data_IF_029411076452
#
_entry.id   IF_029411076452
#
_cell.length_a   1.000
_cell.length_b   1.000
_cell.length_c   1.000
_cell.angle_alpha   90.00
_cell.angle_beta   90.00
_cell.angle_gamma   90.00
#
_symmetry.space_group_name_H-M   'P 1'
#
loop_
_entity.id
_entity.type
_entity.pdbx_description
1 polymer ?
#
# COMPACT_ATOMS: atom_id res chain seq x y z
N UNK A 1 15.25 -25.64 -17.55
CA UNK A 1 14.25 -24.67 -18.06
C UNK A 1 13.67 -23.83 -16.45
N UNK A 2 13.37 -22.58 -16.87
CA UNK A 2 12.82 -21.64 -15.60
C UNK A 2 11.34 -22.43 -16.20
N UNK A 3 10.24 -22.64 -15.32
CA UNK A 3 9.15 -22.53 -15.42
C UNK A 3 8.46 -21.24 -15.41
N UNK A 4 7.69 -20.88 -16.56
CA UNK A 4 7.28 -19.92 -16.20
C UNK A 4 5.86 -19.65 -15.67
N UNK A 5 6.12 -19.54 -14.96
CA UNK A 5 4.89 -19.64 -14.05
C UNK A 5 4.17 -18.56 -14.06
N UNK A 6 2.82 -18.43 -14.59
CA UNK A 6 1.90 -17.76 -15.07
C UNK A 6 1.27 -16.59 -13.92
N UNK A 7 1.79 -15.61 -13.67
CA UNK A 7 1.03 -14.92 -12.51
C UNK A 7 -0.36 -14.90 -12.82
N UNK A 8 -0.99 -14.80 -11.07
CA UNK A 8 -1.92 -15.23 -10.76
C UNK A 8 -2.51 -14.02 -10.15
N UNK A 9 -4.10 -13.66 -10.22
CA UNK A 9 -4.70 -12.67 -10.06
C UNK A 9 -4.94 -13.24 -8.50
N UNK A 10 -5.17 -11.75 -7.44
CA UNK A 10 -5.34 -12.07 -6.33
C UNK A 10 -6.58 -10.77 -5.74
N UNK A 11 -7.05 -11.00 -4.70
CA UNK A 11 -8.02 -10.36 -3.62
C UNK A 11 -7.28 -10.03 -2.37
N UNK A 12 -7.32 -8.97 -1.82
CA UNK A 12 -7.26 -8.43 -0.34
C UNK A 12 -7.72 -7.35 0.11
N UNK A 13 -8.71 -7.82 1.43
CA UNK A 13 -9.46 -6.71 1.57
C UNK A 13 -8.57 -6.64 3.63
N UNK A 14 -8.48 -5.22 4.02
CA UNK A 14 -8.01 -5.40 5.19
C UNK A 14 -8.81 -4.26 5.99
N UNK A 15 -8.73 -4.11 7.22
CA UNK A 15 -9.03 -3.03 7.76
C UNK A 15 -7.77 -2.28 8.55
N UNK A 16 -7.48 -1.19 9.08
CA UNK A 16 -6.08 -0.65 9.84
C UNK A 16 -6.85 0.69 10.35
N UNK A 17 -5.84 1.71 11.34
CA UNK A 17 -5.76 2.56 11.79
C UNK A 17 -4.56 2.96 11.89
N UNK A 18 -4.07 4.37 11.57
CA UNK A 18 -3.28 4.97 11.58
C UNK A 18 -3.37 6.08 12.65
N UNK A 19 -2.69 6.18 13.91
CA UNK A 19 -2.81 7.53 14.69
C UNK A 19 -1.48 8.20 14.19
N UNK A 20 -1.61 9.32 14.12
CA UNK A 20 -0.84 10.73 13.68
C UNK A 20 0.22 10.65 14.92
N UNK A 21 1.58 10.69 14.33
CA UNK A 21 2.84 10.31 15.09
C UNK A 21 4.32 10.42 13.71
N UNK A 22 5.35 10.41 14.09
CA UNK A 22 6.66 10.11 13.47
C UNK A 22 6.71 8.82 12.74
N UNK A 23 5.95 8.56 11.96
CA UNK A 23 5.96 6.96 11.65
C UNK A 23 5.77 7.54 10.02
N UNK A 24 6.39 6.81 9.32
CA UNK A 24 6.81 6.98 7.51
C UNK A 24 5.47 6.32 6.81
N UNK A 25 4.06 6.22 7.89
CA UNK A 25 2.82 5.25 7.53
C UNK A 25 2.94 3.99 6.99
N UNK A 26 2.39 3.80 6.32
CA UNK A 26 1.93 1.82 6.06
C UNK A 26 1.90 0.98 4.91
N UNK A 27 2.95 0.36 4.76
CA UNK A 27 2.68 -0.67 3.27
C UNK A 27 2.47 -1.88 3.59
N UNK A 28 1.47 -2.14 2.34
CA UNK A 28 1.43 -3.82 2.23
C UNK A 28 2.30 -4.00 1.32
N UNK A 29 3.29 -5.15 1.34
CA UNK A 29 4.45 -5.58 0.32
C UNK A 29 4.04 -7.06 -0.12
N UNK A 30 4.28 -7.31 -1.22
CA UNK A 30 4.13 -9.00 -1.39
C UNK A 30 5.78 -8.95 -2.06
N UNK A 31 6.27 -9.67 -1.57
CA UNK A 31 7.79 -10.09 -1.85
C UNK A 31 8.22 -11.72 -1.91
N UNK A 32 9.11 -12.32 -2.55
CA UNK A 32 9.44 -13.05 -2.84
C UNK A 32 10.06 -14.39 -1.43
N UNK A 33 9.53 -15.72 -1.25
CA UNK A 33 9.34 -16.54 -0.14
C UNK A 33 10.28 -16.13 0.99
N UNK A 34 11.94 -16.31 -0.42
CA UNK A 34 12.97 -16.00 0.59
C UNK A 34 14.07 -13.78 0.85
N UNK A 35 12.44 -13.60 0.59
CA UNK A 35 12.99 -11.96 1.44
C UNK A 35 12.54 -11.39 2.86
N UNK A 36 12.08 -12.66 3.45
CA UNK A 36 11.56 -12.87 5.19
C UNK A 36 12.91 -12.71 5.72
N UNK A 37 14.19 -13.41 5.48
CA UNK A 37 15.62 -12.75 5.89
C UNK A 37 16.25 -12.01 5.80
N UNK A 38 15.59 -10.64 5.17
CA UNK A 38 15.96 -9.49 4.41
C UNK A 38 15.00 -8.14 5.31
N UNK A 39 14.09 -8.16 5.56
CA UNK A 39 13.74 -7.17 7.07
C UNK A 39 15.12 -7.03 7.73
N UNK A 40 15.76 -6.24 7.71
CA UNK A 40 17.13 -6.08 8.42
C UNK A 40 16.80 -5.04 8.88
N UNK A 41 15.97 -3.79 8.89
CA UNK A 41 15.58 -2.81 9.51
C UNK A 41 16.59 -1.56 9.13
N UNK A 42 16.98 -1.30 8.19
CA UNK A 42 17.73 -0.43 7.62
C UNK A 42 17.13 0.73 6.38
N UNK A 43 15.93 0.04 6.00
CA UNK A 43 16.13 0.87 4.88
C UNK A 43 14.25 1.16 5.04
N UNK A 44 13.58 2.49 4.14
CA UNK A 44 12.11 2.45 4.73
C UNK A 44 11.58 1.19 4.47
N UNK A 45 10.41 1.43 5.49
CA UNK A 45 9.29 0.46 6.12
C UNK A 45 10.10 -0.87 6.19
N UNK A 46 11.55 -0.59 6.44
CA UNK A 46 12.14 -1.84 7.03
C UNK A 46 12.21 -2.50 6.05
N UNK A 47 12.49 -2.14 4.59
CA UNK A 47 13.13 -3.10 3.39
C UNK A 47 14.26 -2.40 3.26
N UNK A 48 15.19 -3.61 2.97
CA UNK A 48 16.71 -3.54 2.48
C UNK A 48 16.23 -3.25 1.14
N UNK A 49 17.27 -1.91 0.37
CA UNK A 49 17.22 -1.73 -0.73
C UNK A 49 17.49 -2.41 -2.22
N UNK A 50 16.65 -3.42 -2.42
CA UNK A 50 16.49 -5.07 -3.16
C UNK A 50 14.90 -4.17 -3.89
N UNK A 51 15.76 -4.57 -5.05
CA UNK A 51 14.65 -4.36 -6.39
C UNK A 51 13.56 -5.36 -6.72
N UNK A 52 13.14 -5.99 -5.85
CA UNK A 52 11.99 -7.38 -5.89
C UNK A 52 10.17 -7.16 -4.60
N UNK A 53 9.46 -6.20 -4.75
CA UNK A 53 8.80 -6.05 -3.81
C UNK A 53 8.01 -5.29 -4.94
N UNK A 54 6.26 -5.53 -4.83
CA UNK A 54 5.37 -4.62 -4.82
C UNK A 54 4.67 -3.94 -3.80
N UNK A 55 4.67 -2.98 -3.45
CA UNK A 55 4.35 -1.94 -2.22
C UNK A 55 3.01 -1.32 -2.97
N UNK A 56 2.26 -1.49 -1.75
CA UNK A 56 1.22 -0.75 -1.28
C UNK A 56 0.97 0.36 -0.43
N UNK A 57 1.48 1.98 -0.17
CA UNK A 57 2.12 2.59 0.58
C UNK A 57 1.03 3.93 0.76
N UNK A 58 0.53 3.50 2.02
CA UNK A 58 -0.57 4.51 2.59
C UNK A 58 0.29 5.27 3.56
N UNK A 59 0.46 6.82 2.38
CA UNK A 59 1.63 7.86 3.47
C UNK A 59 0.86 8.91 4.00
N UNK A 60 1.48 9.15 5.08
CA UNK A 60 0.82 10.04 6.16
C UNK A 60 1.82 11.07 6.53
N UNK A 61 3.03 10.78 5.70
CA UNK A 61 4.24 12.21 5.88
C UNK A 61 3.64 13.33 5.16
N UNK A 62 3.87 14.43 6.08
CA UNK A 62 4.10 15.81 5.38
C UNK A 62 4.98 15.70 5.01
N UNK A 63 5.39 15.66 3.70
CA UNK A 63 6.67 17.08 2.90
C UNK A 63 6.43 18.13 3.02
N UNK A 64 7.31 18.93 3.79
CA UNK A 64 6.86 20.28 4.12
C UNK A 64 7.32 21.64 2.86
N UNK A 65 7.51 20.46 1.95
CA UNK A 65 7.38 20.84 0.06
C UNK A 65 6.67 20.83 -0.91
N UNK A 66 6.08 19.64 -0.49
CA UNK A 66 5.00 18.86 -1.84
C UNK A 66 3.59 18.80 -1.05
N UNK A 67 2.85 19.07 -1.86
CA UNK A 67 1.60 19.19 -0.83
C UNK A 67 0.90 17.66 -1.69
N UNK A 68 1.48 16.68 -1.18
CA UNK A 68 1.45 15.22 -0.85
C UNK A 68 0.58 14.60 -0.05
N UNK A 69 -0.53 15.33 0.34
CA UNK A 69 -0.87 15.06 1.59
C UNK A 69 -2.12 13.67 1.14
N UNK A 70 -2.47 12.83 1.49
CA UNK A 70 -3.41 11.71 1.47
C UNK A 70 -2.96 11.09 0.56
N UNK A 71 -2.25 10.51 -0.28
CA UNK A 71 -1.85 9.90 -0.97
C UNK A 71 -1.60 8.12 -0.97
N UNK A 72 -2.58 7.49 -1.28
CA UNK A 72 -1.70 5.50 -2.14
C UNK A 72 -0.44 5.95 -3.04
N UNK A 73 0.19 5.15 -2.59
CA UNK A 73 1.61 4.85 -3.50
C UNK A 73 1.44 3.56 -3.70
N UNK A 74 2.08 3.27 -5.06
CA UNK A 74 2.31 1.97 -5.75
C UNK A 74 3.53 1.91 -5.95
N UNK A 75 4.69 1.17 -5.58
CA UNK A 75 5.73 0.40 -5.62
C UNK A 75 6.25 -0.47 -6.56
N UNK A 76 7.25 -0.35 -7.02
CA UNK A 76 7.50 -1.81 -7.76
C UNK A 76 8.91 -1.67 -7.65
N UNK A 77 9.62 -2.73 -6.74
CA UNK A 77 10.91 -2.66 -6.92
C UNK A 77 11.99 -1.29 -6.48
N UNK A 78 11.22 -0.24 -6.24
CA UNK A 78 11.77 0.86 -5.00
C UNK A 78 10.45 1.93 -4.41
N UNK A 79 10.95 2.24 -3.65
CA UNK A 79 9.89 3.93 -3.22
C UNK A 79 9.48 4.82 -4.02
N UNK A 80 9.94 4.47 -5.32
CA UNK A 80 9.52 5.78 -6.80
C UNK A 80 8.39 5.00 -7.39
N UNK A 81 7.06 5.48 -6.70
CA UNK A 81 6.35 4.92 -6.94
C UNK A 81 5.56 4.84 -8.80
N UNK A 82 5.31 3.85 -9.28
CA UNK A 82 5.06 3.91 -10.60
C UNK A 82 3.29 4.23 -10.63
N UNK A 83 2.92 4.57 -9.68
CA UNK A 83 1.15 5.17 -9.81
C UNK A 83 1.05 5.51 -8.34
N UNK A 84 0.19 6.56 -8.00
CA UNK A 84 -0.50 7.66 -7.08
C UNK A 84 -1.91 7.40 -7.38
N UNK A 85 -2.24 7.35 -5.76
CA UNK A 85 -3.85 7.43 -5.72
C UNK A 85 -4.20 8.38 -4.80
N UNK A 86 -4.84 9.72 -5.52
CA UNK A 86 -5.23 10.54 -4.37
C UNK A 86 -6.68 10.16 -3.58
N UNK A 87 -6.34 10.37 -2.31
CA UNK A 87 -7.28 9.87 -1.31
C UNK A 87 -7.73 11.15 -0.46
N UNK A 88 -7.68 12.25 -0.84
CA UNK A 88 -8.57 13.37 -0.06
C UNK A 88 -9.15 13.56 0.17
N UNK A 89 -10.22 12.94 -0.40
CA UNK A 89 -11.88 12.71 0.00
C UNK A 89 -11.75 12.10 1.79
N UNK A 90 -10.59 11.12 1.87
CA UNK A 90 -11.33 10.80 2.99
C UNK A 90 -10.22 11.25 4.08
N UNK A 91 -9.36 12.28 3.46
CA UNK A 91 -8.60 13.07 5.27
C UNK A 91 -7.98 12.05 6.02
N UNK A 92 -6.93 11.38 5.64
CA UNK A 92 -6.16 10.79 6.39
C UNK A 92 -6.03 11.07 7.59
N UNK A 93 -5.28 12.30 7.05
CA UNK A 93 -4.52 12.90 8.67
C UNK A 93 -5.99 13.46 9.49
N UNK A 94 -7.00 13.52 9.30
CA UNK A 94 -8.00 14.01 9.94
C UNK A 94 -8.72 12.66 10.49
N UNK A 95 -8.29 11.96 9.67
CA UNK A 95 -8.75 10.13 10.21
C UNK A 95 -8.07 9.58 11.37
N UNK A 96 -7.10 10.16 11.68
CA UNK A 96 -5.85 10.06 13.04
C UNK A 96 -7.50 8.87 13.96
N UNK A 97 -6.02 7.16 13.96
CA UNK A 97 -7.50 6.59 15.12
C UNK A 97 -8.09 5.73 14.65
N UNK A 98 -9.01 6.47 13.35
CA UNK A 98 -10.24 6.03 12.42
C UNK A 98 -9.37 4.71 11.76
N UNK A 99 -10.97 3.85 12.20
CA UNK A 99 -10.40 2.65 11.32
C UNK A 99 -10.80 2.68 9.64
N UNK A 100 -10.02 2.27 8.93
CA UNK A 100 -9.94 2.80 7.35
C UNK A 100 -9.90 1.12 6.96
N UNK A 101 -11.22 0.82 6.14
CA UNK A 101 -11.09 -0.23 4.92
C UNK A 101 -10.16 -0.07 3.54
N UNK A 102 -9.47 -1.03 3.37
CA UNK A 102 -8.61 -1.26 2.21
C UNK A 102 -9.38 -2.49 1.66
N UNK A 103 -9.43 -2.53 0.05
CA UNK A 103 -9.44 -3.24 -1.02
C UNK A 103 -8.31 -3.20 -1.95
N UNK A 104 -7.72 -4.21 -2.27
CA UNK A 104 -6.78 -4.23 -3.36
C UNK A 104 -7.28 -5.59 -4.04
N UNK A 105 -7.64 -5.49 -5.30
CA UNK A 105 -7.47 -6.15 -6.77
C UNK A 105 -6.28 -6.47 -7.47
N UNK A 106 -5.74 -7.28 -7.51
CA UNK A 106 -4.79 -7.37 -9.09
C UNK A 106 -5.42 -8.40 -10.05
N UNK A 107 -5.69 -8.17 -11.35
CA UNK A 107 -6.08 -8.88 -12.36
C UNK A 107 -5.47 -9.00 -13.49
N UNK A 108 -5.23 -10.48 -13.78
CA UNK A 108 -4.92 -10.66 -14.83
C UNK A 108 -5.84 -11.15 -15.96
N UNK A 109 -6.31 -10.33 -16.91
CA UNK A 109 -7.01 -10.84 -17.97
C UNK A 109 -6.91 -11.65 -19.16
N UNK A 110 -7.55 -12.31 -19.61
CA UNK A 110 -6.67 -13.40 -20.29
C UNK A 110 -6.32 -12.56 -21.84
N UNK A 111 -6.27 -11.40 -21.74
CA UNK A 111 -5.92 -10.94 -22.82
C UNK A 111 -4.19 -10.09 -22.25
N UNK A 112 -3.94 -10.77 -21.43
CA UNK A 112 -2.62 -10.34 -20.97
C UNK A 112 -2.53 -8.53 -20.45
N UNK A 113 -3.65 -8.14 -19.68
CA UNK A 113 -3.99 -6.81 -19.72
C UNK A 113 -3.92 -7.10 -17.91
N UNK A 114 -2.76 -6.61 -17.04
CA UNK A 114 -2.29 -6.53 -16.14
C UNK A 114 -3.25 -5.09 -14.95
N UNK A 115 -4.17 -5.53 -14.03
CA UNK A 115 -5.10 -4.44 -13.69
C UNK A 115 -4.70 -4.11 -11.64
N UNK A 116 -4.19 -3.21 -11.45
CA UNK A 116 -4.09 -2.98 -10.25
C UNK A 116 -5.00 -2.20 -9.93
N UNK A 117 -6.48 -2.11 -8.81
CA UNK A 117 -7.53 -1.76 -8.31
C UNK A 117 -7.16 -1.39 -6.76
N UNK A 118 -7.05 -0.24 -6.77
CA UNK A 118 -7.17 -0.09 -4.78
C UNK A 118 -7.69 0.71 -4.32
N UNK A 119 -8.22 0.82 -3.16
CA UNK A 119 -9.54 1.13 -2.88
C UNK A 119 -9.45 1.60 -1.37
N UNK A 120 -9.90 2.55 -0.70
CA UNK A 120 -9.71 3.06 0.77
C UNK A 120 -10.85 3.54 1.01
N UNK A 121 -11.44 3.49 2.27
CA UNK A 121 -12.97 3.92 2.83
C UNK A 121 -12.50 4.26 4.13
N UNK A 122 -13.74 5.05 4.62
CA UNK A 122 -13.60 5.29 6.24
C UNK A 122 -14.40 4.59 6.66
N UNK A 123 -14.49 3.47 7.38
CA UNK A 123 -15.62 3.07 8.26
C UNK A 123 -16.49 3.81 9.42
N UNK A 124 -17.66 4.26 8.73
CA UNK A 124 -18.62 5.08 9.68
C UNK A 124 -19.10 4.08 10.82
N UNK A 125 -18.90 4.06 12.10
CA UNK A 125 -19.50 3.15 13.04
C UNK A 125 -20.70 4.25 13.17
N UNK A 126 -21.47 3.46 13.05
CA UNK A 126 -22.85 3.14 13.46
C UNK A 126 -22.85 3.12 15.33
N UNK A 127 -23.21 4.05 15.94
CA UNK A 127 -23.46 3.82 17.18
C UNK A 127 -24.86 3.40 16.97
N UNK A 128 -26.01 2.45 17.40
CA UNK A 128 -26.88 2.22 17.87
C UNK A 128 -27.11 2.79 18.99
N UNK A 129 -28.00 3.73 19.26
CA UNK A 129 -28.36 3.96 20.54
C UNK A 129 -29.97 3.19 20.80
#
# INVERSE_FOLDING_TARGET
MAAHTKPISFSTEFTFSISLGNGEGLVLVLVPSYFASKFSGGGSFGLSSKKRFLGIEFDIVMDGNMGDLNMIHVDVGSFVSVAIVNISSIDLVHSSGEKLKSWIDYDLSSDGLEVLNVQCFKLLSLFCL
#
